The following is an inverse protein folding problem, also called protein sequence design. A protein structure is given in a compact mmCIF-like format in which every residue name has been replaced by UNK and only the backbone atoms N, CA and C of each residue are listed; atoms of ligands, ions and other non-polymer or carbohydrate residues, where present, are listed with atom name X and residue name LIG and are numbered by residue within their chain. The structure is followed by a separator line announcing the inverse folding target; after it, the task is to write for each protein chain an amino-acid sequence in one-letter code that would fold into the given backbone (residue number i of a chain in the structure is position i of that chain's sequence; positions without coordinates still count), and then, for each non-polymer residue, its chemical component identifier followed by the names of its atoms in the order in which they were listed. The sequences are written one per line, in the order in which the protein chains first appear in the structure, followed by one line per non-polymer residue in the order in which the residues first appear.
data_IF_802784620042
#
_entry.id   IF_802784620042
#
_cell.length_a   1.000
_cell.length_b   1.000
_cell.length_c   1.000
_cell.angle_alpha   90.00
_cell.angle_beta   90.00
_cell.angle_gamma   90.00
#
_symmetry.space_group_name_H-M   'P 1'
#
loop_
_entity.id
_entity.type
_entity.pdbx_description
1 polymer ?
#
# COMPACT_ATOMS: atom_id res chain seq x y z
N UNK A 1 33.63 28.73 38.37
CA UNK A 1 32.77 28.15 37.36
C UNK A 1 33.23 26.27 36.85
N UNK A 2 33.92 25.86 37.67
CA UNK A 2 33.87 23.83 37.30
C UNK A 2 33.68 23.17 38.01
N UNK A 3 32.32 23.86 39.19
CA UNK A 3 31.72 22.97 39.82
C UNK A 3 30.31 22.32 39.18
N UNK A 4 29.75 23.28 37.97
CA UNK A 4 28.05 23.11 37.18
C UNK A 4 28.76 22.09 36.28
N UNK A 5 30.09 21.72 35.91
CA UNK A 5 29.83 20.55 34.86
C UNK A 5 29.88 19.37 35.39
N UNK A 6 29.95 19.23 36.32
CA UNK A 6 30.05 17.53 37.07
C UNK A 6 28.65 17.11 37.46
N UNK A 7 27.65 17.66 37.59
CA UNK A 7 26.16 17.15 38.06
C UNK A 7 25.64 16.90 36.55
N UNK A 8 25.92 17.67 35.71
CA UNK A 8 25.14 17.23 34.08
C UNK A 8 25.23 15.85 33.81
N UNK A 9 26.43 15.12 34.32
CA UNK A 9 27.47 14.46 33.80
C UNK A 9 26.72 12.82 34.42
N UNK A 10 26.33 13.10 35.42
CA UNK A 10 25.57 12.32 36.27
C UNK A 10 24.28 11.79 36.21
N UNK A 11 23.87 12.96 35.68
CA UNK A 11 21.72 12.68 35.29
C UNK A 11 21.91 11.82 33.87
N UNK A 12 23.16 12.27 32.91
CA UNK A 12 22.48 11.66 31.54
C UNK A 12 23.17 9.62 31.91
N UNK A 13 23.75 9.46 32.69
CA UNK A 13 23.51 8.30 32.59
C UNK A 13 22.61 7.02 33.18
N UNK A 14 21.29 7.79 33.75
CA UNK A 14 20.17 6.74 34.23
C UNK A 14 19.31 6.36 33.53
N UNK A 15 19.16 7.17 32.31
CA UNK A 15 18.40 6.43 31.70
C UNK A 15 18.92 5.21 31.20
N UNK A 16 18.99 3.93 31.76
CA UNK A 16 19.49 2.96 31.22
C UNK A 16 18.43 2.03 30.54
N UNK A 17 18.28 2.27 28.93
CA UNK A 17 17.38 1.06 28.55
C UNK A 17 16.52 -0.14 29.44
N UNK A 18 15.01 0.41 29.59
CA UNK A 18 13.95 -0.58 29.61
C UNK A 18 14.40 -2.03 28.74
N UNK A 19 15.08 -2.13 28.90
CA UNK A 19 15.52 -3.94 28.02
C UNK A 19 14.03 -4.24 27.46
N UNK A 20 13.72 -4.03 26.22
CA UNK A 20 12.17 -4.84 25.29
C UNK A 20 12.31 -6.39 26.12
N UNK A 21 11.10 -6.51 26.46
CA UNK A 21 11.01 -7.47 27.30
C UNK A 21 10.70 -8.57 25.89
N UNK A 22 11.52 -9.91 25.78
CA UNK A 22 11.83 -10.45 24.64
C UNK A 22 10.39 -11.24 24.84
N UNK A 23 9.64 -11.56 25.75
CA UNK A 23 8.48 -12.13 25.65
C UNK A 23 7.17 -11.29 24.81
N UNK A 24 7.34 -10.24 25.02
CA UNK A 24 6.34 -9.31 24.12
C UNK A 24 6.52 -9.25 22.48
N UNK A 25 7.72 -9.10 21.59
CA UNK A 25 7.87 -9.49 20.32
C UNK A 25 7.48 -10.34 19.74
N UNK A 26 7.47 -11.64 20.96
CA UNK A 26 7.04 -13.27 20.41
C UNK A 26 5.50 -13.65 20.80
N UNK A 27 4.92 -12.50 21.58
CA UNK A 27 3.33 -12.58 21.68
C UNK A 27 2.91 -12.03 20.84
N UNK A 28 3.64 -11.24 19.92
CA UNK A 28 2.97 -9.86 19.13
C UNK A 28 3.39 -10.65 17.27
N UNK A 29 4.58 -11.74 17.38
CA UNK A 29 4.70 -11.97 15.91
C UNK A 29 4.04 -13.26 15.66
N UNK A 30 3.18 -13.51 17.10
CA UNK A 30 2.20 -14.91 16.82
C UNK A 30 0.61 -14.57 16.57
N UNK A 31 0.33 -13.06 16.91
CA UNK A 31 -0.76 -12.65 16.68
C UNK A 31 -0.75 -12.25 15.33
N UNK A 32 0.19 -11.82 14.36
CA UNK A 32 0.52 -11.50 13.54
C UNK A 32 0.20 -12.60 12.48
N UNK A 33 1.13 -13.35 13.04
CA UNK A 33 1.07 -14.81 12.03
C UNK A 33 -0.26 -15.39 12.22
N UNK A 34 -1.00 -15.42 13.02
CA UNK A 34 -2.66 -16.17 12.98
C UNK A 34 -3.54 -15.08 12.05
N UNK A 35 -3.37 -14.14 11.96
CA UNK A 35 -3.65 -12.73 11.40
C UNK A 35 -3.80 -13.19 9.88
N UNK A 36 -2.45 -13.33 9.40
CA UNK A 36 -2.15 -13.52 7.94
C UNK A 36 -2.67 -14.93 7.88
N UNK A 37 -2.33 -16.23 8.28
CA UNK A 37 -2.97 -17.00 7.88
C UNK A 37 -4.77 -17.54 8.19
N UNK A 38 -5.23 -16.53 8.78
CA UNK A 38 -6.82 -16.23 8.27
C UNK A 38 -6.98 -15.42 6.91
N UNK A 39 -6.30 -14.38 6.85
CA UNK A 39 -6.11 -13.58 5.37
C UNK A 39 -5.84 -14.75 4.20
N UNK A 40 -4.73 -15.15 4.20
CA UNK A 40 -4.09 -16.12 3.17
C UNK A 40 -5.36 -17.48 3.03
N UNK A 41 -6.18 -18.08 4.32
CA UNK A 41 -7.24 -19.07 4.18
C UNK A 41 -8.47 -18.16 3.61
N UNK A 42 -8.54 -17.17 4.21
CA UNK A 42 -9.91 -16.68 3.29
C UNK A 42 -9.57 -16.10 1.67
N UNK A 43 -8.39 -16.09 1.56
CA UNK A 43 -7.92 -15.36 0.25
C UNK A 43 -8.15 -17.08 -1.23
N UNK A 44 -7.27 -18.05 -0.76
CA UNK A 44 -7.63 -19.02 -1.06
C UNK A 44 -9.07 -19.73 -1.28
N UNK A 45 -9.73 -20.06 -0.28
CA UNK A 45 -10.94 -20.35 0.05
C UNK A 45 -12.73 -19.17 -1.36
N UNK A 46 -12.19 -17.87 -1.06
CA UNK A 46 -12.80 -17.09 -1.87
C UNK A 46 -12.43 -16.99 -3.33
N UNK A 47 -11.17 -17.32 -3.70
CA UNK A 47 -10.97 -17.72 -5.04
C UNK A 47 -11.30 -18.99 -5.50
N UNK A 48 -11.18 -20.20 -5.07
CA UNK A 48 -11.69 -21.69 -5.46
C UNK A 48 -12.94 -21.83 -5.20
N UNK A 49 -13.87 -21.15 -4.00
CA UNK A 49 -15.13 -21.56 -3.86
C UNK A 49 -15.83 -20.34 -3.83
N UNK A 50 -15.36 -19.21 -4.42
CA UNK A 50 -15.97 -18.19 -4.28
C UNK A 50 -16.88 -17.63 -2.49
N UNK A 51 -17.06 -16.05 -2.83
CA UNK A 51 -16.61 -15.41 -1.36
C UNK A 51 -18.71 -15.78 -0.79
N UNK A 52 -19.44 -16.29 -1.49
CA UNK A 52 -20.91 -16.59 -0.63
C UNK A 52 -20.75 -17.95 -0.12
N UNK A 53 -20.30 -19.16 -0.96
CA UNK A 53 -20.16 -20.21 -0.43
C UNK A 53 -18.93 -20.52 0.60
N UNK A 54 -18.05 -19.72 0.88
CA UNK A 54 -17.28 -19.63 1.63
C UNK A 54 -17.96 -19.42 3.25
N UNK A 55 -17.48 -20.15 4.35
CA UNK A 55 -17.80 -19.86 5.89
C UNK A 55 -16.92 -19.97 6.75
N UNK A 56 -17.19 -19.05 7.47
CA UNK A 56 -16.10 -18.46 9.15
C UNK A 56 -15.47 -20.07 9.32
N UNK A 57 -15.86 -20.76 9.26
CA UNK A 57 -15.63 -21.98 10.03
C UNK A 57 -14.82 -23.35 8.80
N UNK A 58 -14.98 -22.70 7.94
CA UNK A 58 -13.81 -23.18 6.52
C UNK A 58 -12.60 -22.37 6.44
N UNK A 59 -12.96 -20.84 7.04
CA UNK A 59 -11.73 -20.35 6.57
C UNK A 59 -10.74 -20.66 8.09
N UNK A 60 -11.11 -20.83 9.30
CA UNK A 60 -10.35 -21.47 10.23
C UNK A 60 -10.55 -22.44 10.11
N UNK A 61 -10.75 -23.76 9.77
CA UNK A 61 -10.24 -25.21 9.57
C UNK A 61 -9.15 -25.16 8.57
N UNK A 62 -9.32 -24.13 7.45
CA UNK A 62 -7.92 -24.06 6.63
C UNK A 62 -6.56 -23.35 6.95
N UNK A 63 -6.98 -22.55 8.02
CA UNK A 63 -6.12 -21.55 8.81
C UNK A 63 -5.24 -22.31 9.55
N UNK A 64 -6.00 -23.43 10.40
CA UNK A 64 -5.31 -24.05 11.10
C UNK A 64 -5.61 -23.58 12.97
N UNK A 65 -6.99 -22.90 13.10
CA UNK A 65 -7.10 -22.32 14.23
C UNK A 65 -8.12 -22.34 15.12
N UNK A 66 -8.72 -22.12 16.15
CA UNK A 66 -9.72 -21.95 16.68
C UNK A 66 -10.92 -20.93 16.54
N UNK A 67 -11.65 -20.84 15.84
CA UNK A 67 -13.30 -20.34 15.64
C UNK A 67 -12.77 -19.02 16.63
N UNK A 68 -13.17 -19.25 17.70
CA UNK A 68 -12.44 -17.99 18.77
C UNK A 68 -11.59 -17.20 18.04
N UNK A 69 -10.32 -18.06 17.67
CA UNK A 69 -9.49 -17.02 17.28
C UNK A 69 -9.44 -16.00 15.98
N UNK A 70 -10.87 -16.15 15.16
CA UNK A 70 -10.99 -15.47 14.12
C UNK A 70 -11.53 -14.59 14.60
N UNK A 71 -12.24 -14.44 15.66
CA UNK A 71 -13.61 -12.97 16.45
C UNK A 71 -12.26 -12.57 17.05
N UNK A 72 -11.41 -12.87 17.46
CA UNK A 72 -9.93 -12.06 18.36
C UNK A 72 -10.00 -10.87 17.27
N UNK A 73 -9.82 -11.05 15.73
CA UNK A 73 -8.92 -10.34 14.35
C UNK A 73 -10.23 -9.59 13.48
N UNK A 74 -11.27 -10.32 13.47
CA UNK A 74 -12.36 -9.66 12.86
C UNK A 74 -14.07 -10.03 13.06
N UNK A 75 -14.92 -9.44 12.64
CA UNK A 75 -16.31 -9.11 13.40
C UNK A 75 -16.93 -10.47 12.61
N UNK A 76 -16.92 -10.32 11.33
CA UNK A 76 -17.90 -11.33 10.07
C UNK A 76 -16.43 -11.68 9.04
N UNK A 77 -17.37 -12.45 8.00
CA UNK A 77 -16.77 -12.46 6.62
C UNK A 77 -16.61 -11.63 5.70
N UNK A 78 -17.10 -10.55 6.19
CA UNK A 78 -17.13 -9.35 5.13
C UNK A 78 -15.88 -8.31 5.70
N UNK A 79 -16.03 -8.37 6.72
CA UNK A 79 -14.66 -7.65 7.57
C UNK A 79 -13.53 -8.16 6.97
N UNK A 80 -13.13 -9.69 7.16
CA UNK A 80 -11.66 -10.42 6.46
C UNK A 80 -11.57 -10.43 5.41
N UNK A 81 -12.88 -10.11 4.71
CA UNK A 81 -12.93 -9.57 3.46
C UNK A 81 -12.43 -8.11 2.99
N UNK A 82 -12.67 -7.52 3.73
CA UNK A 82 -12.21 -5.86 3.55
C UNK A 82 -10.63 -5.78 4.01
N UNK A 83 -10.31 -6.55 4.87
CA UNK A 83 -9.12 -6.54 5.46
C UNK A 83 -7.89 -7.04 4.42
N UNK A 84 -8.74 -8.21 4.19
CA UNK A 84 -8.16 -9.18 2.48
C UNK A 84 -7.61 -8.04 1.36
N UNK A 85 -8.03 -7.62 1.28
CA UNK A 85 -8.41 -6.63 0.28
C UNK A 85 -7.17 -5.27 0.36
N UNK A 86 -7.33 -4.72 1.33
CA UNK A 86 -6.28 -3.80 2.06
C UNK A 86 -5.41 -4.40 2.05
N UNK A 87 -4.74 -5.99 3.05
CA UNK A 87 -4.08 -6.64 2.77
C UNK A 87 -3.04 -6.47 1.65
N UNK A 88 -3.60 -7.22 0.82
CA UNK A 88 -3.54 -7.23 -0.60
C UNK A 88 -2.78 -6.18 -1.66
N UNK A 89 -3.94 -5.49 -1.78
CA UNK A 89 -3.10 -3.93 -2.43
C UNK A 89 -1.86 -3.45 -1.98
N UNK A 90 -1.77 -3.03 -0.57
CA UNK A 90 -0.27 -2.74 0.31
C UNK A 90 0.55 -4.03 0.11
N UNK A 91 0.33 -4.98 -0.32
CA UNK A 91 1.30 -5.91 -0.68
C UNK A 91 2.41 -5.47 -2.13
N UNK A 92 1.15 -5.52 -3.31
CA UNK A 92 1.31 -4.82 -4.51
C UNK A 92 2.31 -3.69 -4.64
N UNK A 93 1.40 -2.58 -3.68
CA UNK A 93 2.44 -1.68 -3.78
C UNK A 93 3.76 -1.42 -2.73
N UNK A 94 3.82 -2.11 -1.82
CA UNK A 94 5.03 -1.69 -1.55
C UNK A 94 6.16 -2.88 -2.27
N UNK A 95 5.86 -3.96 -3.09
CA UNK A 95 6.58 -4.83 -3.38
C UNK A 95 6.68 -3.75 -4.80
N UNK A 96 6.05 -3.19 -5.35
CA UNK A 96 6.32 -1.99 -6.35
C UNK A 96 7.74 -1.11 -6.13
N UNK A 97 7.24 -0.54 -4.68
CA UNK A 97 7.91 0.59 -4.07
C UNK A 97 9.26 0.13 -4.01
N UNK A 98 9.43 -1.33 -3.26
CA UNK A 98 10.63 -1.52 -3.33
C UNK A 98 11.46 -2.39 -4.37
N UNK A 99 10.88 -2.50 -5.59
CA UNK A 99 11.63 -2.49 -7.27
C UNK A 99 12.17 -1.34 -7.47
N UNK A 100 11.06 -0.06 -7.19
CA UNK A 100 11.80 0.88 -7.54
C UNK A 100 12.65 1.97 -6.87
N UNK A 101 12.72 1.33 -5.85
CA UNK A 101 14.23 1.74 -4.32
C UNK A 101 15.73 1.37 -4.87
N UNK A 102 15.36 0.33 -5.83
CA UNK A 102 16.56 -0.55 -6.73
C UNK A 102 17.17 0.14 -7.98
N UNK A 103 16.21 0.89 -8.40
CA UNK A 103 16.39 1.86 -9.36
C UNK A 103 16.61 3.63 -8.95
N UNK A 104 17.80 3.68 -8.97
CA UNK A 104 18.15 4.99 -8.12
C UNK A 104 18.63 5.87 -9.38
N UNK A 105 17.91 5.77 -10.87
CA UNK A 105 17.92 6.78 -11.92
C UNK A 105 16.56 7.18 -11.74
N UNK A 106 15.67 6.83 -11.60
CA UNK A 106 14.43 7.17 -11.80
C UNK A 106 14.04 8.21 -10.34
N UNK A 107 14.65 9.38 -10.84
CA UNK A 107 14.66 10.58 -9.79
C UNK A 107 13.51 11.67 -9.34
N UNK A 108 12.73 11.93 -10.46
CA UNK A 108 11.88 12.41 -11.10
C UNK A 108 10.40 11.49 -10.46
N UNK A 109 9.50 12.75 -9.75
CA UNK A 109 8.30 12.19 -8.99
C UNK A 109 7.24 11.36 -10.11
N UNK A 110 7.13 12.06 -11.17
CA UNK A 110 6.23 11.06 -12.06
C UNK A 110 6.82 10.12 -13.00
N UNK A 111 7.66 10.45 -12.91
CA UNK A 111 8.41 9.14 -13.25
C UNK A 111 8.58 7.93 -12.28
N UNK A 112 8.59 7.62 -11.22
CA UNK A 112 8.66 7.60 -9.90
C UNK A 112 7.24 6.63 -10.13
N UNK A 113 5.71 7.38 -10.01
CA UNK A 113 4.34 7.14 -10.10
C UNK A 113 4.69 6.62 -11.40
N UNK A 114 4.96 6.58 -12.37
CA UNK A 114 4.36 5.95 -13.83
C UNK A 114 5.08 4.26 -13.47
N UNK A 115 6.34 4.46 -13.27
CA UNK A 115 6.52 2.75 -12.92
C UNK A 115 6.35 2.01 -11.41
N UNK A 116 6.00 2.72 -10.23
CA UNK A 116 5.21 1.92 -9.76
C UNK A 116 3.50 1.46 -10.51
N UNK A 117 2.74 2.46 -10.78
CA UNK A 117 1.69 2.12 -11.74
C UNK A 117 2.13 0.89 -12.51
N UNK A 118 2.76 0.67 -13.80
CA UNK A 118 3.05 -0.18 -14.27
C UNK A 118 3.53 -1.24 -13.74
N UNK A 119 4.60 -1.49 -12.63
CA UNK A 119 5.02 -2.53 -11.71
C UNK A 119 3.70 -3.07 -11.02
N UNK A 120 2.65 -2.33 -11.10
CA UNK A 120 1.42 -3.22 -10.06
C UNK A 120 0.59 -3.85 -11.38
N UNK A 121 0.52 -2.65 -12.73
CA UNK A 121 -0.43 -3.34 -13.48
C UNK A 121 0.18 -4.55 -14.12
N UNK A 122 1.48 -4.75 -13.96
CA UNK A 122 1.91 -6.29 -14.58
C UNK A 122 2.25 -7.59 -13.20
N UNK A 123 2.65 -6.84 -11.90
CA UNK A 123 1.67 -8.01 -10.97
C UNK A 123 0.62 -8.59 -10.96
N UNK A 124 -0.47 -7.49 -11.81
CA UNK A 124 -1.92 -7.77 -11.52
C UNK A 124 -1.95 -8.61 -12.54
N UNK A 125 -1.71 -8.41 -13.61
CA UNK A 125 -1.87 -9.27 -14.68
C UNK A 125 -0.81 -11.00 -14.64
N UNK A 126 0.08 -10.93 -14.24
CA UNK A 126 0.62 -12.24 -13.62
C UNK A 126 -0.41 -12.97 -12.45
N UNK A 127 -1.60 -12.41 -12.04
CA UNK A 127 -2.33 -13.08 -11.06
C UNK A 127 -3.93 -12.40 -11.41
N UNK A 128 -4.17 -13.14 -12.13
CA UNK A 128 -6.05 -12.94 -12.38
C UNK A 128 -6.74 -13.16 -11.29
N UNK A 129 -6.29 -13.43 -10.46
CA UNK A 129 -7.26 -14.00 -9.08
C UNK A 129 -7.21 -13.15 -8.06
N UNK A 130 -6.17 -11.93 -7.65
CA UNK A 130 -5.65 -10.90 -7.44
C UNK A 130 -6.55 -9.67 -8.38
N UNK A 131 -6.41 -9.49 -9.58
CA UNK A 131 -7.57 -8.40 -9.98
C UNK A 131 -8.77 -8.55 -9.93
N UNK A 132 -9.41 -10.14 -9.96
CA UNK A 132 -10.55 -10.22 -9.28
C UNK A 132 -10.80 -9.53 -7.91
N UNK A 133 -9.76 -10.04 -7.56
CA UNK A 133 -10.32 -9.65 -5.77
C UNK A 133 -10.20 -8.01 -5.85
N UNK A 134 -9.37 -7.69 -6.47
CA UNK A 134 -9.08 -5.51 -6.36
C UNK A 134 -9.95 -5.09 -6.95
N UNK A 135 -9.82 -5.90 -8.04
CA UNK A 135 -10.76 -4.82 -9.27
C UNK A 135 -12.37 -3.90 -8.62
N UNK A 136 -12.57 -5.02 -8.28
CA UNK A 136 -14.70 -4.18 -7.99
C UNK A 136 -14.57 -3.31 -6.60
N UNK A 137 -13.19 -3.58 -5.59
CA UNK A 137 -13.19 -2.80 -4.69
C UNK A 137 -12.13 -1.66 -4.42
N UNK A 138 -11.38 -1.80 -5.59
CA UNK A 138 -9.95 -0.11 -5.35
C UNK A 138 -10.72 1.09 -5.97
N UNK A 139 -12.20 1.34 -4.87
CA UNK A 139 -12.46 2.69 -4.85
C UNK A 139 -11.64 3.56 -4.36
N UNK A 140 -11.78 5.00 -4.36
CA UNK A 140 -11.53 6.02 -3.83
C UNK A 140 -10.81 6.09 -1.96
N UNK A 141 -12.79 5.65 -2.01
CA UNK A 141 -12.95 5.16 -0.12
C UNK A 141 -11.79 3.90 0.40
N UNK A 142 -12.01 3.06 -0.80
CA UNK A 142 -11.28 2.13 -0.44
C UNK A 142 -9.58 2.27 0.07
N UNK A 143 -9.07 3.18 -1.35
CA UNK A 143 -7.47 3.73 -1.39
C UNK A 143 -7.50 4.68 -0.07
N UNK A 144 -8.26 5.13 0.14
CA UNK A 144 -8.08 6.14 1.20
C UNK A 144 -7.99 5.29 2.69
N UNK A 145 -8.85 4.43 2.79
CA UNK A 145 -8.53 3.54 3.75
C UNK A 145 -7.09 2.70 3.87
N UNK A 146 -6.92 2.37 2.87
CA UNK A 146 -5.73 2.12 2.74
C UNK A 146 -4.76 2.48 2.77
N UNK A 147 -4.66 3.79 2.40
CA UNK A 147 -3.44 4.87 2.45
C UNK A 147 -2.45 4.78 4.11
N UNK A 148 -3.62 4.41 4.75
CA UNK A 148 -3.27 4.79 6.30
C UNK A 148 -2.87 2.93 6.71
N UNK A 149 -3.03 2.15 5.97
CA UNK A 149 -2.79 0.87 6.60
C UNK A 149 -1.51 0.85 6.64
N UNK A 150 -0.54 0.27 7.63
CA UNK A 150 0.47 -0.72 7.58
C UNK A 150 0.73 -1.99 7.79
N UNK A 151 1.15 -3.03 7.33
CA UNK A 151 1.24 -4.02 7.18
C UNK A 151 2.09 -4.38 8.12
N UNK A 152 3.04 -3.87 8.53
CA UNK A 152 3.57 -3.73 10.00
C UNK A 152 4.52 -2.63 10.44
N UNK A 153 4.62 -2.53 12.37
CA UNK A 153 5.02 -1.47 12.28
C UNK A 153 6.47 -0.62 11.67
N UNK A 154 6.97 -1.40 11.16
CA UNK A 154 8.24 -1.18 10.85
C UNK A 154 8.11 -0.85 9.08
N UNK A 155 7.13 -1.19 8.40
CA UNK A 155 6.49 -1.16 7.24
C UNK A 155 5.87 0.31 6.80
N UNK A 156 6.27 1.59 5.80
CA UNK A 156 5.63 2.91 5.64
C UNK A 156 4.57 2.28 5.06
N UNK A 157 3.15 3.26 5.33
CA UNK A 157 2.03 3.67 5.19
C UNK A 157 2.04 3.68 3.07
N UNK A 158 1.32 3.38 2.24
CA UNK A 158 1.48 4.26 1.45
C UNK A 158 1.04 5.49 1.38
N UNK A 159 0.75 6.08 2.15
CA UNK A 159 0.59 7.68 2.26
C UNK A 159 1.85 8.40 2.94
N UNK A 160 2.58 7.57 3.60
CA UNK A 160 4.27 8.04 3.87
C UNK A 160 4.82 8.00 3.35
N UNK A 161 4.61 6.97 2.07
CA UNK A 161 5.46 6.70 1.19
C UNK A 161 5.11 7.98 -0.03
N UNK A 162 4.22 7.96 -0.89
CA UNK A 162 3.35 9.40 -1.24
C UNK A 162 3.71 10.41 -1.19
N UNK A 163 3.89 10.67 0.29
CA UNK A 163 4.24 12.31 0.89
C UNK A 163 5.38 12.50 0.90
N UNK A 164 6.34 11.35 0.61
CA UNK A 164 7.94 11.54 0.83
C UNK A 164 8.68 11.68 -0.52
N UNK A 165 7.76 11.08 -1.44
CA UNK A 165 7.59 11.01 -2.96
C UNK A 165 7.77 12.41 -3.63
N UNK A 166 6.29 12.97 -2.95
CA UNK A 166 5.69 14.47 -3.55
C UNK A 166 6.92 15.56 -2.89
N UNK A 167 7.11 15.33 -1.51
CA UNK A 167 8.13 16.20 -1.32
C UNK A 167 9.49 16.55 -1.65
N UNK A 168 9.73 15.30 -2.42
CA UNK A 168 10.80 14.87 -3.45
C UNK A 168 10.92 15.82 -4.79
N UNK A 169 9.39 16.10 -4.97
CA UNK A 169 9.23 16.25 -6.72
C UNK A 169 10.00 17.09 -7.16
N UNK A 170 10.19 17.36 -8.03
CA UNK A 170 10.57 18.73 -9.09
C UNK A 170 9.64 19.68 -9.25
N UNK A 171 8.49 19.52 -9.49
CA UNK A 171 7.09 20.53 -9.43
C UNK A 171 6.67 20.60 -8.41
N UNK A 172 5.96 21.36 -7.87
CA UNK A 172 4.84 21.81 -6.91
C UNK A 172 3.61 21.87 -7.47
N UNK A 173 2.37 21.11 -7.19
CA UNK A 173 1.25 20.28 -7.65
C UNK A 173 -0.24 20.99 -6.53
N UNK A 174 -0.99 21.68 -7.48
CA UNK A 174 -2.29 21.88 -6.60
C UNK A 174 -3.14 20.78 -6.61
N UNK A 175 -3.67 20.81 -5.32
CA UNK A 175 -4.52 19.73 -5.25
C UNK A 175 -4.30 18.23 -5.76
N UNK A 176 -2.94 18.18 -4.80
CA UNK A 176 -2.39 16.55 -5.16
C UNK A 176 -2.94 15.37 -4.43
N UNK A 177 -4.07 15.48 -3.67
CA UNK A 177 -4.75 14.31 -3.49
C UNK A 177 -5.97 14.18 -4.46
N UNK A 178 -6.54 15.26 -5.45
CA UNK A 178 -7.50 14.94 -6.34
C UNK A 178 -6.36 14.56 -7.30
N UNK A 179 -5.36 15.11 -7.99
CA UNK A 179 -4.95 14.43 -9.08
C UNK A 179 -4.76 13.52 -9.11
N UNK A 180 -4.09 12.80 -7.81
CA UNK A 180 -3.67 11.44 -7.40
C UNK A 180 -5.13 10.24 -7.78
N UNK A 181 -6.32 11.02 -6.82
CA UNK A 181 -7.68 9.93 -6.91
C UNK A 181 -7.78 10.39 -8.67
N UNK A 182 -7.88 11.24 -9.42
CA UNK A 182 -7.86 11.01 -11.00
C UNK A 182 -7.02 10.11 -11.66
N UNK A 183 -5.59 9.74 -11.21
CA UNK A 183 -4.44 8.48 -11.85
C UNK A 183 -5.47 7.11 -11.76
N UNK A 184 -5.56 7.09 -10.35
CA UNK A 184 -6.56 5.80 -9.67
C UNK A 184 -7.17 5.15 -10.22
N UNK A 185 -8.11 6.20 -10.64
CA UNK A 185 -9.62 5.71 -11.12
C UNK A 185 -9.38 6.32 -12.88
N UNK A 186 -8.87 6.57 -13.47
CA UNK A 186 -8.22 6.27 -14.92
C UNK A 186 -7.52 4.81 -14.67
N UNK A 187 -6.56 4.47 -14.26
CA UNK A 187 -5.40 3.18 -14.34
C UNK A 187 -6.97 1.88 -13.66
N UNK A 188 -7.22 2.07 -12.63
CA UNK A 188 -8.61 1.14 -12.28
C UNK A 188 -9.40 0.80 -13.53
N UNK A 189 -10.40 1.84 -13.85
CA UNK A 189 -10.96 1.47 -14.99
C UNK A 189 -10.83 1.40 -15.80
N UNK A 190 -9.43 1.31 -16.74
CA UNK A 190 -9.44 1.19 -18.01
C UNK A 190 -8.58 -0.26 -17.98
N UNK A 191 -7.51 -0.47 -16.75
CA UNK A 191 -6.98 -2.08 -16.66
C UNK A 191 -7.93 -3.07 -16.57
N UNK A 192 -8.54 -3.40 -15.67
CA UNK A 192 -9.39 -4.35 -15.77
C UNK A 192 -10.19 -5.06 -16.77
N UNK A 193 -10.63 -4.36 -17.77
CA UNK A 193 -10.59 -5.07 -19.15
C UNK A 193 -9.72 -5.51 -19.73
N UNK A 194 -8.53 -4.52 -19.70
CA UNK A 194 -7.07 -5.05 -20.89
C UNK A 194 -6.60 -6.20 -20.02
N UNK A 195 -6.20 -6.37 -18.48
CA UNK A 195 -5.75 -7.34 -18.21
C UNK A 195 -6.62 -8.77 -18.40
N UNK A 196 -8.56 -8.74 -17.97
CA UNK A 196 -8.86 -9.84 -17.97
C UNK A 196 -9.42 -10.17 -19.32
N UNK A 197 -10.13 -9.47 -20.04
CA UNK A 197 -10.54 -9.46 -21.72
C UNK A 197 -9.88 -9.21 -23.20
N UNK A 198 -8.70 -8.53 -22.45
CA UNK A 198 -8.23 -7.67 -23.79
C UNK A 198 -8.64 -6.76 -24.51
N UNK A 199 -9.77 -5.77 -23.84
CA UNK A 199 -10.71 -5.16 -24.49
C UNK A 199 -10.63 -3.92 -23.75
N UNK A 200 -10.90 -2.72 -24.59
CA UNK A 200 -10.74 -2.97 -26.41
C UNK A 200 -9.47 -3.18 -26.92
N UNK A 201 -8.39 -2.69 -25.81
CA UNK A 201 -7.04 -3.13 -26.46
C UNK A 201 -5.96 -4.11 -25.07
N UNK A 202 -4.89 -5.09 -25.11
CA UNK A 202 -4.35 -5.65 -24.28
C UNK A 202 -3.57 -4.62 -23.80
N UNK A 203 -3.10 -5.21 -22.14
CA UNK A 203 -2.68 -4.52 -21.42
C UNK A 203 -1.05 -3.46 -21.62
N UNK A 204 -0.58 -4.50 -22.63
CA UNK A 204 0.67 -3.95 -23.34
C UNK A 204 0.58 -3.05 -24.19
N UNK A 205 -0.36 -3.10 -25.08
CA UNK A 205 -1.03 -1.72 -25.88
C UNK A 205 -1.42 -1.08 -25.18
N UNK A 206 -2.52 -0.81 -23.97
CA UNK A 206 -3.16 0.09 -23.33
C UNK A 206 -2.16 0.98 -22.58
N UNK A 207 -0.58 0.58 -22.33
CA UNK A 207 0.38 0.81 -20.87
C UNK A 207 0.99 2.56 -21.70
N UNK A 208 1.02 2.57 -23.39
CA UNK A 208 1.39 3.78 -23.43
C UNK A 208 0.86 5.00 -23.42
N UNK A 209 -0.95 4.56 -23.83
CA UNK A 209 -1.30 5.14 -23.83
C UNK A 209 -2.30 6.13 -21.81
N UNK A 210 -1.81 4.89 -21.38
CA UNK A 210 -2.10 5.40 -20.07
C UNK A 210 -0.42 6.26 -19.46
N UNK A 211 0.08 6.24 -19.64
CA UNK A 211 1.44 6.66 -19.65
C UNK A 211 1.05 8.37 -19.76
N UNK A 212 0.71 8.30 -21.66
CA UNK A 212 0.55 9.92 -21.91
C UNK A 212 -0.54 10.46 -21.16
N UNK A 213 -1.83 10.15 -20.62
CA UNK A 213 -3.51 10.05 -20.25
C UNK A 213 -2.58 10.54 -18.42
N UNK A 214 -1.75 10.18 -18.06
CA UNK A 214 -0.88 10.32 -16.04
C UNK A 214 -0.50 11.73 -16.61
N UNK A 215 0.76 11.65 -17.44
CA UNK A 215 1.50 13.03 -17.68
C UNK A 215 0.48 14.07 -18.17
N UNK A 216 -0.37 13.86 -18.86
CA UNK A 216 -1.29 15.25 -19.49
C UNK A 216 -2.05 15.41 -17.42
N UNK A 217 -2.13 14.71 -17.02
CA UNK A 217 -3.26 14.90 -15.26
C UNK A 217 -2.25 15.90 -14.51
N UNK A 218 -0.52 15.29 -14.89
CA UNK A 218 0.20 15.70 -13.57
C UNK A 218 0.32 17.16 -14.39
N UNK A 219 0.57 17.75 -16.00
CA UNK A 219 0.46 18.72 -16.69
C UNK A 219 -0.48 19.46 -16.28
N UNK A 220 -1.72 19.36 -16.00
CA UNK A 220 -2.60 20.15 -15.91
C UNK A 220 -2.55 20.68 -14.40
N UNK A 221 -2.12 19.43 -13.51
CA UNK A 221 -2.08 20.26 -11.88
C UNK A 221 -0.82 21.07 -11.67
N UNK A 222 0.51 20.61 -12.41
CA UNK A 222 1.71 21.52 -12.02
C UNK A 222 1.17 23.28 -11.95
N UNK A 223 1.82 23.57 -10.62
CA UNK A 223 2.05 25.07 -10.69
C UNK A 223 2.89 25.88 -11.06
N UNK A 224 2.81 26.61 -12.16
CA UNK A 224 4.08 27.04 -12.77
C UNK A 224 4.93 28.14 -11.83
N UNK A 225 5.13 27.81 -10.54
CA UNK A 225 5.98 28.57 -9.72
C UNK A 225 7.80 28.16 -10.19
N UNK A 226 7.80 28.57 -11.35
CA UNK A 226 9.41 28.49 -11.43
C UNK A 226 10.31 29.34 -10.50
N UNK A 227 11.26 28.51 -9.67
CA UNK A 227 11.64 29.24 -8.65
C UNK A 227 12.69 30.51 -9.32
N UNK A 228 11.83 31.57 -9.62
CA UNK A 228 12.38 32.70 -9.62
C UNK A 228 11.67 33.91 -8.84
N UNK A 229 10.68 33.65 -7.91
CA UNK A 229 9.81 34.82 -7.43
C UNK A 229 9.88 34.79 -5.89
N UNK A 230 11.21 34.10 -5.48
CA UNK A 230 11.28 34.16 -3.99
C UNK A 230 12.54 35.52 -4.28
N UNK A 231 11.91 36.93 -4.35
CA UNK A 231 13.26 37.78 -4.20
C UNK A 231 12.43 38.75 -4.57
N UNK A 232 11.63 39.38 -3.45
CA UNK A 232 11.34 40.61 -3.10
C UNK A 232 10.88 40.68 -1.50
#
# INVERSE_FOLDING_TARGET
MLHMLSEHASLMQSTRRKGADPGMGKVDHNKQQKRESLLDSAFSLFIDNGFNKTSISDIVKNAGVAKGTFYLYFKDKYDIRNHLIVHKASQVFQNSYLKLQKHTEILDFEDQVIFIMDDILDQLASNLNLVRLLSKHLSWGFFKNSLFFTPSEDTPSIHTIYDKMLQNANHTYHSPELMMYLILELVNGTSYNAILYQQPVGLEELKPHLHQAVRGIFDQYRTDETAGDLKH
#
